data_IF_867810747624
#
_entry.id   IF_867810747624
#
_cell.length_a   1.000
_cell.length_b   1.000
_cell.length_c   1.000
_cell.angle_alpha   90.00
_cell.angle_beta   90.00
_cell.angle_gamma   90.00
#
_symmetry.space_group_name_H-M   'P 1'
#
loop_
_entity.id
_entity.type
_entity.pdbx_description
1 polymer ?
#
# COMPACT_ATOMS: atom_id res chain seq x y z
N UNK A 1 -4.17 9.00 2.68
CA UNK A 1 -3.22 9.71 3.61
C UNK A 1 -4.12 10.13 4.69
N UNK A 2 -5.08 9.33 5.30
CA UNK A 2 -5.66 9.57 6.56
C UNK A 2 -5.05 9.22 7.93
N UNK A 3 -4.58 10.24 8.72
CA UNK A 3 -3.73 9.87 10.11
C UNK A 3 -4.72 10.50 10.89
N UNK A 4 -5.51 9.96 11.62
CA UNK A 4 -6.48 9.92 13.14
C UNK A 4 -5.12 10.47 13.87
N UNK A 5 -6.21 11.98 14.25
CA UNK A 5 -5.30 12.55 15.50
C UNK A 5 -5.78 12.89 16.07
N UNK A 6 -6.81 11.86 16.84
CA UNK A 6 -8.23 12.33 17.88
C UNK A 6 -7.44 11.30 19.07
N UNK A 7 -6.64 12.36 20.57
CA UNK A 7 -6.46 11.64 21.48
C UNK A 7 -7.23 11.31 22.61
N UNK A 8 -8.34 12.57 22.58
CA UNK A 8 -9.31 12.87 23.61
C UNK A 8 -10.80 12.70 23.55
N UNK A 9 -11.70 12.35 23.60
CA UNK A 9 -12.85 12.36 23.63
C UNK A 9 -13.76 12.49 25.36
N UNK A 10 -14.71 13.50 25.17
CA UNK A 10 -15.68 13.88 26.35
C UNK A 10 -16.94 13.69 25.77
N UNK A 11 -17.93 13.58 26.92
CA UNK A 11 -19.35 13.39 26.59
C UNK A 11 -20.03 14.97 27.53
N UNK A 12 -20.68 15.21 26.97
CA UNK A 12 -21.62 15.89 27.65
C UNK A 12 -23.10 15.65 27.36
N UNK A 13 -23.95 15.81 28.19
CA UNK A 13 -25.70 15.05 28.15
C UNK A 13 -26.72 16.27 27.98
N UNK A 14 -27.27 16.31 27.60
CA UNK A 14 -28.97 17.58 27.01
C UNK A 14 -29.61 16.47 26.68
N UNK A 15 -31.09 17.22 27.65
CA UNK A 15 -32.46 16.50 28.14
C UNK A 15 -33.11 17.44 27.13
N UNK A 16 -34.08 16.85 26.37
CA UNK A 16 -35.13 17.29 25.45
C UNK A 16 -36.63 16.92 25.69
N UNK A 17 -37.04 17.97 26.49
CA UNK A 17 -38.24 17.91 26.52
C UNK A 17 -39.61 18.59 25.49
N UNK A 18 -40.59 18.59 26.26
CA UNK A 18 -42.19 18.84 25.00
C UNK A 18 -42.02 20.48 24.76
N UNK A 19 -42.24 20.75 23.31
CA UNK A 19 -42.00 22.06 22.59
C UNK A 19 -42.79 22.88 23.10
N UNK A 20 -42.52 24.20 23.47
CA UNK A 20 -44.01 25.04 23.93
C UNK A 20 -45.02 25.62 22.33
N UNK A 21 -45.98 24.93 22.23
CA UNK A 21 -47.00 25.57 21.17
C UNK A 21 -47.75 26.71 20.95
N UNK A 22 -46.71 27.58 20.40
CA UNK A 22 -48.13 28.87 20.65
C UNK A 22 -49.09 29.06 19.35
N UNK A 23 -50.18 28.42 19.49
CA UNK A 23 -51.23 27.69 19.01
C UNK A 23 -51.57 29.17 17.92
N UNK A 24 -51.46 29.30 16.60
CA UNK A 24 -53.02 30.23 15.98
C UNK A 24 -54.36 29.76 16.14
N UNK A 25 -54.84 29.41 16.70
CA UNK A 25 -56.66 29.60 16.57
C UNK A 25 -57.34 28.35 15.94
N UNK A 26 -57.40 27.76 16.85
CA UNK A 26 -58.80 26.75 17.04
C UNK A 26 -58.72 25.41 18.05
N UNK A 27 -59.25 25.30 19.35
CA UNK A 27 -59.06 24.78 19.91
C UNK A 27 -58.24 23.31 20.44
N UNK A 28 -57.30 23.83 20.83
CA UNK A 28 -56.47 22.55 21.79
C UNK A 28 -55.75 22.81 23.32
N UNK A 29 -56.56 22.57 23.82
CA UNK A 29 -56.52 22.00 25.12
C UNK A 29 -55.05 21.34 24.54
N UNK A 30 -53.94 21.99 26.11
CA UNK A 30 -52.96 21.12 25.99
C UNK A 30 -53.13 19.75 26.30
N UNK A 31 -52.62 18.96 25.05
CA UNK A 31 -52.54 17.82 25.14
C UNK A 31 -51.30 17.76 25.85
N UNK A 32 -50.84 17.54 26.98
CA UNK A 32 -49.14 16.38 27.89
C UNK A 32 -49.01 15.44 26.55
N UNK A 33 -47.46 16.19 26.49
CA UNK A 33 -46.83 15.56 25.21
C UNK A 33 -46.65 14.10 25.45
N UNK A 34 -46.63 13.16 24.53
CA UNK A 34 -46.61 12.03 24.67
C UNK A 34 -45.21 11.41 24.88
N UNK A 35 -44.76 10.91 25.45
CA UNK A 35 -43.14 9.96 25.92
C UNK A 35 -42.81 9.72 24.03
N UNK A 36 -43.31 9.58 23.39
CA UNK A 36 -43.27 9.32 21.76
C UNK A 36 -42.50 10.05 21.43
N UNK A 37 -43.63 11.58 21.63
CA UNK A 37 -42.81 12.43 20.77
C UNK A 37 -42.08 13.41 21.50
N UNK A 38 -41.37 13.20 22.67
CA UNK A 38 -40.49 13.70 23.13
C UNK A 38 -39.32 12.93 22.84
N UNK A 39 -38.99 11.58 22.70
CA UNK A 39 -38.43 10.82 21.85
C UNK A 39 -38.06 11.21 20.31
N UNK A 40 -38.82 11.06 19.95
CA UNK A 40 -39.18 12.10 17.88
C UNK A 40 -38.23 13.33 17.91
N UNK A 41 -38.48 13.56 19.32
CA UNK A 41 -38.01 15.62 18.95
C UNK A 41 -36.24 15.18 19.36
N UNK A 42 -36.13 14.14 20.17
CA UNK A 42 -35.02 14.09 20.68
C UNK A 42 -34.25 13.69 19.24
N UNK A 43 -34.16 12.40 18.74
CA UNK A 43 -33.95 11.97 17.48
C UNK A 43 -33.11 13.14 16.53
N UNK A 44 -34.60 13.73 16.38
CA UNK A 44 -34.24 14.90 14.64
C UNK A 44 -33.62 16.35 15.70
N UNK A 45 -33.51 16.34 17.26
CA UNK A 45 -32.54 17.51 17.36
C UNK A 45 -31.53 16.92 17.60
N UNK A 46 -31.15 15.48 17.38
CA UNK A 46 -29.69 14.71 17.47
C UNK A 46 -29.50 15.27 16.38
N UNK A 47 -30.05 15.11 15.20
CA UNK A 47 -29.65 15.14 13.25
C UNK A 47 -29.25 16.69 13.51
N UNK A 48 -30.17 17.34 14.02
CA UNK A 48 -30.20 19.07 14.07
C UNK A 48 -29.21 19.68 14.47
N UNK A 49 -28.15 19.05 15.42
CA UNK A 49 -27.83 19.78 15.64
C UNK A 49 -25.96 19.71 15.33
N UNK A 50 -25.54 18.68 14.61
CA UNK A 50 -24.22 18.57 13.16
C UNK A 50 -24.19 19.52 11.91
N UNK A 51 -25.25 20.16 11.62
CA UNK A 51 -25.97 21.26 10.89
C UNK A 51 -25.34 22.25 10.88
N UNK A 52 -25.13 23.11 9.38
CA UNK A 52 -23.97 24.24 9.40
C UNK A 52 -24.67 25.39 10.11
N UNK A 53 -26.11 25.08 10.24
CA UNK A 53 -26.96 26.66 10.70
C UNK A 53 -26.41 26.06 12.06
N UNK A 54 -26.65 25.31 12.69
CA UNK A 54 -26.64 25.02 14.33
C UNK A 54 -24.95 25.93 14.90
N UNK A 55 -24.08 25.31 13.72
CA UNK A 55 -22.44 25.21 14.24
C UNK A 55 -21.83 26.87 14.11
N UNK A 56 -22.52 27.39 12.90
CA UNK A 56 -22.41 28.96 12.78
C UNK A 56 -22.76 29.64 13.48
N UNK A 57 -24.13 29.53 14.10
CA UNK A 57 -25.30 29.38 14.92
C UNK A 57 -24.13 30.06 16.63
N UNK A 58 -23.56 28.67 16.62
CA UNK A 58 -22.61 28.46 18.28
C UNK A 58 -21.16 28.95 17.80
N UNK A 59 -21.00 28.97 16.76
CA UNK A 59 -19.63 30.04 17.03
C UNK A 59 -19.59 31.28 16.80
N UNK A 60 -20.38 32.10 16.57
CA UNK A 60 -21.00 33.38 16.69
C UNK A 60 -21.25 33.90 17.94
N UNK A 61 -21.93 33.09 18.57
CA UNK A 61 -22.64 33.17 19.81
C UNK A 61 -21.98 33.02 21.13
N UNK A 62 -20.46 32.30 20.69
CA UNK A 62 -19.48 32.16 21.69
C UNK A 62 -18.20 32.70 21.37
N UNK A 63 -17.63 33.61 21.96
CA UNK A 63 -16.70 34.30 22.28
C UNK A 63 -15.04 33.27 22.40
N UNK A 64 -15.04 32.33 23.39
CA UNK A 64 -14.31 31.62 23.80
C UNK A 64 -13.92 30.82 22.55
N UNK A 65 -14.75 30.03 21.81
CA UNK A 65 -14.32 29.35 20.61
C UNK A 65 -13.63 29.79 19.50
N UNK A 66 -13.47 31.34 19.43
CA UNK A 66 -12.85 32.55 18.43
C UNK A 66 -11.44 32.65 19.13
N UNK A 67 -11.73 33.04 20.64
CA UNK A 67 -10.15 32.96 21.00
C UNK A 67 -9.25 31.68 21.38
N UNK A 68 -9.97 30.58 21.20
CA UNK A 68 -8.82 29.55 20.81
C UNK A 68 -8.68 29.07 19.35
N UNK A 69 -9.39 29.69 18.63
CA UNK A 69 -9.12 29.99 17.20
C UNK A 69 -9.65 28.40 16.26
N UNK A 70 -11.05 28.04 17.13
CA UNK A 70 -11.74 27.08 16.02
C UNK A 70 -12.99 27.38 15.29
N UNK A 71 -13.21 26.82 14.08
CA UNK A 71 -13.80 27.42 13.07
C UNK A 71 -15.21 26.98 13.71
N UNK A 72 -16.43 27.33 12.68
CA UNK A 72 -17.74 26.29 12.70
C UNK A 72 -17.47 24.96 11.69
N UNK A 73 -16.62 25.12 10.83
CA UNK A 73 -16.01 23.65 9.76
C UNK A 73 -15.25 22.39 11.11
N UNK A 74 -14.29 23.34 11.93
CA UNK A 74 -13.95 22.28 12.98
C UNK A 74 -15.33 21.70 13.91
N UNK A 75 -16.33 22.13 14.42
CA UNK A 75 -17.13 22.03 15.51
C UNK A 75 -18.00 21.28 14.85
N UNK A 76 -18.01 21.24 13.34
CA UNK A 76 -19.20 19.63 12.23
C UNK A 76 -18.19 18.38 12.42
N UNK A 77 -16.45 18.76 12.39
CA UNK A 77 -15.74 17.38 12.43
C UNK A 77 -15.83 16.93 13.61
N UNK A 78 -15.59 17.76 14.40
CA UNK A 78 -14.79 16.82 16.08
C UNK A 78 -16.18 17.14 16.82
N UNK A 79 -17.48 17.45 16.68
CA UNK A 79 -18.61 17.19 17.61
C UNK A 79 -19.89 16.32 16.53
N UNK A 80 -19.86 15.44 17.95
CA UNK A 80 -20.88 14.45 17.25
C UNK A 80 -22.09 14.30 18.14
N UNK A 81 -23.27 14.36 17.49
CA UNK A 81 -24.58 13.97 18.42
C UNK A 81 -25.34 12.96 17.95
N UNK A 82 -25.91 12.11 19.17
CA UNK A 82 -26.09 11.07 19.13
C UNK A 82 -27.04 10.91 20.32
N UNK A 83 -28.10 10.07 19.91
CA UNK A 83 -29.66 9.80 20.97
C UNK A 83 -28.77 8.48 21.85
N UNK A 84 -28.13 8.02 22.48
CA UNK A 84 -27.75 6.88 23.07
C UNK A 84 -28.97 6.03 23.63
N UNK A 85 -30.01 5.70 23.24
CA UNK A 85 -30.84 4.90 23.99
C UNK A 85 -32.33 5.49 23.23
N UNK A 86 -33.07 4.39 22.50
CA UNK A 86 -34.27 4.21 22.30
C UNK A 86 -35.73 4.58 23.11
N UNK A 87 -35.11 4.65 24.61
CA UNK A 87 -36.36 4.74 25.24
C UNK A 87 -36.13 6.26 26.02
N UNK A 88 -35.08 6.72 25.62
CA UNK A 88 -34.61 8.50 26.75
C UNK A 88 -34.52 9.25 25.67
N UNK A 89 -35.25 11.01 26.09
CA UNK A 89 -34.93 11.83 25.54
C UNK A 89 -33.62 12.38 25.70
N UNK A 90 -32.85 12.16 25.70
CA UNK A 90 -31.47 12.68 26.09
C UNK A 90 -30.88 12.29 24.68
N UNK A 91 -30.02 13.49 24.56
CA UNK A 91 -28.76 13.59 23.53
C UNK A 91 -28.06 13.42 24.34
N UNK A 92 -26.66 13.01 24.01
CA UNK A 92 -25.20 12.29 24.22
C UNK A 92 -24.47 13.37 23.20
N UNK A 93 -23.75 14.81 23.18
CA UNK A 93 -23.09 14.84 22.50
C UNK A 93 -21.51 14.54 22.67
N UNK A 94 -20.82 14.24 21.86
CA UNK A 94 -19.43 13.51 22.33
C UNK A 94 -18.36 14.73 21.30
N UNK A 95 -17.35 15.11 21.93
CA UNK A 95 -16.37 15.88 21.32
C UNK A 95 -15.22 15.67 21.15
N UNK A 96 -14.64 15.14 20.02
CA UNK A 96 -13.35 14.89 20.08
C UNK A 96 -11.70 15.96 19.90
N UNK A 97 -10.92 16.12 20.39
CA UNK A 97 -9.96 17.27 20.56
C UNK A 97 -8.37 16.84 20.92
N UNK A 98 -7.46 17.06 19.99
CA UNK A 98 -6.16 17.33 20.78
C UNK A 98 -5.68 17.43 22.04
N UNK A 99 -6.44 18.01 22.90
CA UNK A 99 -6.06 18.07 24.54
C UNK A 99 -7.59 18.19 25.07
N UNK A 100 -7.36 18.00 26.18
CA UNK A 100 -8.29 17.46 27.03
C UNK A 100 -9.33 18.89 27.44
N UNK A 101 -8.81 20.23 27.70
CA UNK A 101 -9.22 21.09 27.78
C UNK A 101 -9.95 21.65 26.86
N UNK A 102 -9.78 21.32 25.21
CA UNK A 102 -10.32 22.07 24.24
C UNK A 102 -10.93 21.19 24.06
N UNK A 103 -11.37 19.52 24.36
CA UNK A 103 -12.43 18.77 23.70
C UNK A 103 -13.83 18.76 24.96
N UNK A 104 -13.22 19.54 26.24
CA UNK A 104 -14.31 20.15 27.04
C UNK A 104 -15.27 21.43 26.31
N UNK A 105 -14.20 22.19 26.59
CA UNK A 105 -14.78 23.55 25.35
C UNK A 105 -15.73 23.15 24.53
N UNK A 106 -15.40 22.53 23.41
CA UNK A 106 -15.87 22.11 22.42
C UNK A 106 -17.36 21.67 22.97
N UNK A 107 -17.58 20.51 23.61
CA UNK A 107 -18.61 20.50 23.85
C UNK A 107 -19.33 20.64 24.85
N UNK A 108 -19.47 21.61 25.71
CA UNK A 108 -20.29 22.18 26.09
C UNK A 108 -20.37 23.76 25.63
N UNK A 109 -19.71 24.43 24.73
CA UNK A 109 -19.79 25.51 23.65
C UNK A 109 -20.99 24.81 23.11
N UNK A 110 -21.43 24.10 22.36
CA UNK A 110 -22.35 22.92 21.36
C UNK A 110 -23.37 22.99 22.20
N UNK A 111 -23.27 22.24 23.29
CA UNK A 111 -24.53 21.68 24.05
C UNK A 111 -25.58 23.08 24.60
N UNK A 112 -24.26 24.23 25.22
CA UNK A 112 -24.66 25.56 25.70
C UNK A 112 -25.67 26.55 24.42
N UNK A 113 -24.88 26.66 23.32
CA UNK A 113 -25.40 27.04 21.83
C UNK A 113 -26.60 26.64 21.11
N UNK A 114 -26.64 25.28 21.58
CA UNK A 114 -27.60 24.48 20.92
C UNK A 114 -29.28 24.97 21.75
N UNK A 115 -28.68 25.08 23.44
CA UNK A 115 -29.96 25.65 23.50
C UNK A 115 -30.59 27.22 23.75
N UNK A 116 -29.36 27.68 23.29
CA UNK A 116 -29.62 29.22 22.71
C UNK A 116 -30.43 29.26 21.78
N UNK A 117 -29.85 28.51 20.33
CA UNK A 117 -30.93 28.24 19.15
C UNK A 117 -32.18 27.79 19.57
N UNK A 118 -32.40 27.06 20.30
CA UNK A 118 -34.03 26.46 20.14
C UNK A 118 -34.68 27.83 20.96
N UNK A 119 -34.20 28.25 22.43
CA UNK A 119 -34.86 29.43 22.83
C UNK A 119 -34.79 30.74 21.93
N UNK A 120 -33.97 30.66 21.18
CA UNK A 120 -34.35 31.99 19.74
C UNK A 120 -35.20 31.72 18.84
N UNK A 121 -35.20 30.25 18.58
CA UNK A 121 -36.57 29.99 17.60
C UNK A 121 -37.79 30.18 18.50
N UNK A 122 -37.97 29.60 19.67
CA UNK A 122 -39.14 29.81 20.56
C UNK A 122 -39.45 31.21 20.96
N UNK A 123 -38.41 32.05 20.57
CA UNK A 123 -38.82 33.40 20.97
C UNK A 123 -39.25 34.32 19.47
N UNK A 124 -38.87 33.80 18.82
CA UNK A 124 -39.08 34.45 17.50
C UNK A 124 -40.30 34.08 16.80
N UNK A 125 -40.66 32.44 17.47
CA UNK A 125 -42.21 32.02 17.41
C UNK A 125 -43.19 32.58 18.19
N UNK A 126 -43.08 33.10 18.90
CA UNK A 126 -43.43 33.97 19.81
C UNK A 126 -43.77 35.28 19.58
N UNK A 127 -42.99 36.07 18.54
CA UNK A 127 -42.59 37.59 18.69
C UNK A 127 -43.43 37.35 17.31
N UNK A 128 -43.40 36.63 16.45
CA UNK A 128 -44.35 36.18 15.33
C UNK A 128 -46.12 36.19 15.57
N UNK A 129 -46.28 35.42 16.56
CA UNK A 129 -47.79 35.06 17.40
C UNK A 129 -48.31 36.33 17.20
N UNK A 130 -47.37 37.30 18.65
CA UNK A 130 -47.66 38.57 18.93
C UNK A 130 -47.86 39.75 18.00
N UNK A 131 -46.98 39.72 16.97
CA UNK A 131 -47.23 40.36 15.88
C UNK A 131 -48.58 40.06 14.76
N UNK A 132 -48.97 38.83 14.70
CA UNK A 132 -50.39 38.44 14.08
C UNK A 132 -51.65 38.69 15.05
N UNK A 133 -51.52 38.73 16.22
CA UNK A 133 -52.54 39.13 16.81
C UNK A 133 -52.68 40.48 17.28
N UNK A 134 -51.57 41.36 17.00
CA UNK A 134 -51.46 43.17 17.07
C UNK A 134 -52.46 43.19 16.12
N UNK A 135 -51.60 42.60 14.56
CA UNK A 135 -52.19 43.02 13.40
C UNK A 135 -53.79 42.63 13.48
N UNK A 136 -54.22 41.30 13.57
CA UNK A 136 -55.79 40.95 14.20
C UNK A 136 -56.69 42.21 14.97
N UNK A 137 -55.74 42.89 15.91
CA UNK A 137 -56.70 43.31 16.86
C UNK A 137 -56.78 44.77 16.21
N UNK A 138 -55.89 45.13 15.71
CA UNK A 138 -55.85 46.22 14.90
C UNK A 138 -56.56 46.63 13.48
N UNK A 139 -57.04 45.06 12.96
CA UNK A 139 -57.86 45.09 11.84
C UNK A 139 -59.42 45.19 12.72
N UNK A 140 -59.61 44.46 13.79
CA UNK A 140 -60.81 44.52 14.27
C UNK A 140 -61.26 46.24 14.55
N UNK A 141 -60.41 46.71 15.35
CA UNK A 141 -60.39 48.22 15.66
C UNK A 141 -60.63 49.39 14.54
N UNK A 142 -60.41 49.12 13.88
CA UNK A 142 -60.59 49.81 11.90
C UNK A 142 -61.56 49.39 11.66
N UNK A 143 -62.48 48.27 11.59
CA UNK A 143 -63.44 47.49 11.27
C UNK A 143 -64.77 48.18 12.09
N UNK A 144 -64.36 48.25 13.32
CA UNK A 144 -65.19 49.08 14.11
C UNK A 144 -64.99 50.98 13.93
N UNK A 145 -64.47 51.51 13.54
CA UNK A 145 -64.15 52.69 13.23
C UNK A 145 -64.99 53.06 12.19
N UNK A 146 -64.62 52.25 11.26
CA UNK A 146 -65.69 52.67 9.84
C UNK A 146 -67.12 52.13 9.64
N UNK A 147 -67.15 50.91 10.76
CA UNK A 147 -68.96 50.80 10.88
C UNK A 147 -69.61 51.92 11.93
N UNK A 148 -68.90 52.60 12.87
CA UNK A 148 -68.76 53.67 13.51
C UNK A 148 -69.25 54.84 12.97
N UNK A 149 -68.01 55.49 11.97
CA UNK A 149 -68.08 56.12 10.40
C UNK A 149 -69.71 55.86 9.85
N UNK A 150 -70.02 54.86 9.09
CA UNK A 150 -71.01 54.53 8.80
C UNK A 150 -72.58 55.14 9.01
N UNK A 151 -72.34 54.59 10.91
CA UNK A 151 -73.29 55.12 11.71
C UNK A 151 -74.13 56.39 11.87
N UNK A 152 -72.94 57.20 12.78
CA UNK A 152 -73.04 58.49 12.22
C UNK A 152 -72.44 59.21 10.88
N UNK A 153 -73.14 58.51 9.81
CA UNK A 153 -73.70 58.90 8.41
C UNK A 153 -74.55 58.80 7.89
N UNK A 154 -75.83 58.57 8.99
CA UNK A 154 -77.07 58.69 8.64
C UNK A 154 -77.84 59.42 9.59
N UNK A 155 -78.88 60.71 8.77
CA UNK A 155 -79.11 61.60 9.88
C UNK A 155 -80.64 61.06 10.62
N UNK A 156 -81.06 59.91 10.44
CA UNK A 156 -82.36 59.36 10.88
C UNK A 156 -81.74 58.43 12.09
N UNK A 157 -81.83 58.61 13.32
CA UNK A 157 -81.77 57.50 14.28
C UNK A 157 -82.54 56.48 14.79
N UNK A 158 -83.63 56.17 13.76
CA UNK A 158 -85.02 55.82 13.42
C UNK A 158 -84.93 54.57 12.27
N UNK A 159 -84.00 54.78 11.78
CA UNK A 159 -83.82 53.59 10.40
C UNK A 159 -83.14 52.21 11.10
N UNK A 160 -84.02 50.96 10.45
CA UNK A 160 -83.87 50.04 11.19
C UNK A 160 -82.48 49.54 10.69
N UNK A 161 -81.65 50.16 9.70
CA UNK A 161 -80.77 49.99 9.05
C UNK A 161 -78.91 50.43 10.24
N UNK A 162 -79.74 51.61 11.21
CA UNK A 162 -78.76 51.57 12.59
C UNK A 162 -78.83 50.10 13.05
N UNK A 163 -79.91 49.99 13.63
CA UNK A 163 -79.96 48.71 14.23
C UNK A 163 -79.15 47.50 13.99
N UNK A 164 -79.24 46.85 12.80
CA UNK A 164 -78.23 46.27 11.97
C UNK A 164 -76.53 46.41 12.10
N UNK A 165 -76.60 47.87 11.96
CA UNK A 165 -75.24 48.42 11.79
C UNK A 165 -74.04 48.23 13.20
N UNK A 166 -75.07 48.64 14.11
CA UNK A 166 -74.52 48.20 15.56
C UNK A 166 -74.55 46.97 16.55
N UNK A 167 -75.44 46.22 15.72
CA UNK A 167 -75.32 44.71 15.98
C UNK A 167 -74.40 44.41 15.37
N UNK A 168 -73.74 44.43 14.41
CA UNK A 168 -72.47 43.91 13.65
C UNK A 168 -71.23 44.91 14.48
N UNK A 169 -71.37 46.17 14.57
CA UNK A 169 -70.17 46.70 15.85
C UNK A 169 -69.83 45.82 17.29
N UNK A 170 -70.79 45.83 17.93
CA UNK A 170 -70.48 45.04 18.72
C UNK A 170 -70.23 44.06 18.51
N UNK A 171 -70.68 42.83 17.61
CA UNK A 171 -69.87 41.75 17.27
C UNK A 171 -68.30 41.79 17.29
N UNK A 172 -67.60 43.04 16.18
CA UNK A 172 -66.77 42.85 16.11
C UNK A 172 -65.71 43.64 17.06
N UNK A 173 -66.33 44.58 17.94
CA UNK A 173 -66.08 44.43 19.87
C UNK A 173 -65.99 43.35 20.36
N UNK A 174 -66.77 42.42 20.59
CA UNK A 174 -66.41 41.55 21.26
C UNK A 174 -65.40 40.44 20.51
N UNK A 175 -65.08 40.66 19.08
CA UNK A 175 -63.93 40.10 18.63
C UNK A 175 -62.75 40.48 18.60
N UNK A 176 -62.79 41.68 19.07
CA UNK A 176 -61.29 42.75 19.23
C UNK A 176 -61.04 42.41 21.06
N UNK A 177 -62.00 42.44 21.91
CA UNK A 177 -61.86 41.88 23.09
C UNK A 177 -61.43 40.32 23.61
N UNK A 178 -62.01 39.65 22.74
CA UNK A 178 -61.34 38.36 22.82
C UNK A 178 -60.33 37.81 22.42
N UNK A 179 -59.66 38.47 21.27
CA UNK A 179 -57.81 38.65 20.55
C UNK A 179 -57.11 39.34 21.79
N UNK A 180 -57.81 40.24 22.56
CA UNK A 180 -57.09 40.89 23.24
C UNK A 180 -56.75 39.99 24.74
N UNK A 181 -57.81 39.26 24.79
CA UNK A 181 -57.67 38.53 26.01
C UNK A 181 -56.44 37.48 25.73
N UNK A 182 -56.43 36.79 24.83
CA UNK A 182 -55.14 35.79 24.06
C UNK A 182 -54.08 36.83 24.15
N UNK A 183 -53.91 37.77 23.56
CA UNK A 183 -52.73 38.13 23.58
C UNK A 183 -51.83 38.53 25.02
N UNK A 184 -52.66 38.98 26.22
CA UNK A 184 -52.77 38.54 27.66
C UNK A 184 -52.03 37.98 28.08
N UNK A 185 -53.07 36.57 27.50
CA UNK A 185 -52.05 35.11 28.09
C UNK A 185 -50.95 34.53 27.50
N UNK A 186 -50.10 35.33 25.92
CA UNK A 186 -48.71 34.85 26.02
C UNK A 186 -48.04 35.56 27.05
N UNK A 187 -46.86 34.48 27.16
CA UNK A 187 -46.07 34.84 28.04
C UNK A 187 -44.82 35.86 27.56
N UNK A 188 -44.27 36.56 28.43
CA UNK A 188 -43.38 37.54 28.11
C UNK A 188 -42.10 37.26 27.51
N UNK A 189 -41.48 35.67 28.14
CA UNK A 189 -40.61 35.15 27.28
C UNK A 189 -40.47 33.62 26.71
N UNK A 190 -40.34 33.24 25.83
CA UNK A 190 -40.16 32.05 25.55
C UNK A 190 -39.02 31.04 26.07
N UNK A 191 -39.49 30.00 26.35
CA UNK A 191 -38.37 29.07 27.20
C UNK A 191 -37.93 28.06 26.04
N UNK A 192 -36.74 27.65 25.58
CA UNK A 192 -36.38 26.08 24.58
C UNK A 192 -36.60 25.37 25.17
N UNK A 193 -36.60 24.47 24.46
CA UNK A 193 -37.56 22.78 24.90
C UNK A 193 -36.01 22.01 25.35
N UNK A 194 -34.76 22.26 25.37
CA UNK A 194 -33.24 21.87 25.39
C UNK A 194 -32.52 22.48 26.64
N UNK A 195 -32.21 21.37 27.71
CA UNK A 195 -32.32 21.67 29.03
C UNK A 195 -30.38 21.24 29.13
N UNK A 196 -29.17 21.69 29.34
CA UNK A 196 -28.16 21.11 30.19
C UNK A 196 -27.93 20.45 31.11
N UNK A 197 -27.99 18.98 31.20
CA UNK A 197 -28.46 18.23 32.33
C UNK A 197 -27.31 17.94 33.57
N UNK A 198 -25.87 17.90 32.22
CA UNK A 198 -24.32 17.49 33.08
C UNK A 198 -23.80 17.90 32.02
N UNK A 199 -23.08 19.11 32.38
CA UNK A 199 -21.97 19.50 31.99
C UNK A 199 -20.66 19.09 31.66
N UNK A 200 -19.92 18.97 31.00
CA UNK A 200 -18.79 18.13 30.72
C UNK A 200 -17.81 18.51 31.55
N UNK A 201 -17.38 17.66 32.58
CA UNK A 201 -15.64 18.45 33.42
C UNK A 201 -14.71 17.53 32.79
N UNK A 202 -13.46 18.42 32.99
CA UNK A 202 -12.20 17.78 32.42
C UNK A 202 -11.96 15.43 33.39
N UNK A 203 -12.46 15.34 34.20
CA UNK A 203 -12.14 14.21 34.73
C UNK A 203 -12.71 13.30 33.87
N UNK A 204 -13.95 13.59 32.97
CA UNK A 204 -14.38 12.62 31.84
C UNK A 204 -13.83 12.10 31.23
N UNK A 205 -12.81 12.40 30.52
CA UNK A 205 -11.98 12.30 28.91
C UNK A 205 -11.28 10.59 29.56
N UNK A 206 -12.18 10.20 28.40
CA UNK A 206 -11.31 8.98 27.76
C UNK A 206 -10.60 8.99 26.75
N UNK A 207 -8.90 8.39 27.15
CA UNK A 207 -7.85 8.48 26.39
C UNK A 207 -8.56 7.63 25.14
N UNK A 208 -8.53 8.03 24.09
CA UNK A 208 -9.23 7.35 22.97
C UNK A 208 -7.83 7.04 22.03
N UNK A 209 -7.16 5.78 22.86
CA UNK A 209 -5.70 5.19 21.56
C UNK A 209 -5.21 4.07 21.96
N UNK A 210 -6.21 3.15 21.43
CA UNK A 210 -5.83 1.64 21.18
C UNK A 210 -5.30 1.51 19.47
N UNK A 211 -4.99 2.50 18.64
CA UNK A 211 -4.39 2.65 17.36
C UNK A 211 -2.82 2.50 17.41
N UNK A 212 -1.81 2.99 18.57
CA UNK A 212 -0.60 2.51 18.32
C UNK A 212 -0.49 1.40 18.31
N UNK A 213 -1.04 0.32 19.41
CA UNK A 213 -1.26 -0.87 19.50
C UNK A 213 -1.71 -1.92 18.33
N UNK A 214 -2.49 -1.20 17.77
CA UNK A 214 -2.95 -2.38 16.26
C UNK A 214 -1.70 -1.79 15.53
N UNK A 215 -0.90 -0.69 15.15
CA UNK A 215 0.02 -0.60 14.64
C UNK A 215 1.22 -1.55 14.78
N UNK A 216 1.26 -1.25 16.26
CA UNK A 216 2.99 -2.36 16.57
C UNK A 216 2.53 -3.52 16.45
N UNK A 217 1.63 -4.22 16.57
CA UNK A 217 0.96 -5.56 16.32
C UNK A 217 1.27 -6.12 14.50
N UNK A 218 0.68 -4.83 13.86
CA UNK A 218 0.84 -4.97 12.20
C UNK A 218 2.20 -5.22 11.55
N UNK A 219 3.03 -4.22 12.38
CA UNK A 219 4.53 -3.74 11.73
C UNK A 219 4.97 -5.05 12.45
N UNK A 220 4.98 -6.02 13.94
CA UNK A 220 5.45 -7.09 14.45
C UNK A 220 5.27 -8.03 13.81
N UNK A 221 4.05 -8.13 12.99
CA UNK A 221 3.62 -9.61 12.08
C UNK A 221 4.41 -9.29 11.12
N UNK A 222 4.39 -8.44 10.13
CA UNK A 222 5.12 -8.15 8.67
C UNK A 222 6.23 -8.73 9.11
N UNK A 223 7.37 -7.96 10.09
CA UNK A 223 8.62 -8.27 10.17
C UNK A 223 8.56 -9.97 10.11
N UNK A 224 7.83 -10.29 10.80
CA UNK A 224 8.30 -12.31 11.18
C UNK A 224 8.06 -12.66 9.92
N UNK A 225 6.81 -12.53 9.14
CA UNK A 225 6.32 -13.13 7.55
C UNK A 225 7.68 -12.74 6.77
N UNK A 226 8.00 -11.92 6.47
CA UNK A 226 9.05 -11.20 5.86
C UNK A 226 10.61 -11.90 6.01
N UNK A 227 10.74 -12.24 7.21
CA UNK A 227 11.91 -13.42 7.87
C UNK A 227 12.00 -14.52 7.64
N UNK A 228 10.13 -15.27 7.77
CA UNK A 228 10.16 -16.62 7.20
C UNK A 228 10.14 -16.73 5.79
N UNK A 229 9.87 -16.00 4.43
CA UNK A 229 9.82 -16.17 3.11
C UNK A 229 11.18 -15.99 3.62
N UNK A 230 12.35 -14.82 3.49
CA UNK A 230 13.33 -14.87 3.37
C UNK A 230 14.51 -15.78 3.10
N UNK A 231 13.91 -16.77 4.76
CA UNK A 231 14.43 -18.81 4.78
C UNK A 231 14.02 -18.86 4.33
N UNK A 232 12.60 -19.26 3.66
CA UNK A 232 12.50 -20.00 2.70
C UNK A 232 12.50 -20.11 1.69
N UNK A 233 13.10 -19.01 0.95
CA UNK A 233 13.84 -18.44 0.08
C UNK A 233 15.32 -19.06 -0.48
N UNK A 234 15.89 -19.31 1.06
CA UNK A 234 17.10 -19.23 1.45
C UNK A 234 17.48 -21.31 1.42
N UNK A 235 16.22 -21.65 1.90
CA UNK A 235 16.06 -23.22 2.17
C UNK A 235 15.80 -23.84 0.56
N UNK A 236 15.17 -23.37 -0.17
CA UNK A 236 14.80 -23.57 -1.52
C UNK A 236 16.02 -23.52 -2.57
N UNK A 237 17.52 -22.76 -2.28
CA UNK A 237 18.08 -22.23 -2.86
C UNK A 237 18.90 -23.82 -3.13
N UNK A 238 19.14 -24.77 -4.15
CA UNK A 238 19.89 -25.95 -4.13
C UNK A 238 21.21 -25.62 -5.18
N UNK A 239 21.70 -24.76 -5.09
CA UNK A 239 23.23 -24.48 -5.31
C UNK A 239 24.10 -25.01 -4.67
N UNK A 240 24.98 -25.67 -5.69
CA UNK A 240 25.96 -26.37 -4.96
C UNK A 240 27.26 -25.22 -4.77
N UNK A 241 27.15 -24.95 -3.28
CA UNK A 241 28.14 -23.54 -2.80
C UNK A 241 29.25 -24.01 -2.14
N UNK A 242 29.50 -24.91 -1.73
CA UNK A 242 30.44 -25.58 -1.12
C UNK A 242 31.16 -26.85 -1.04
N UNK A 243 32.91 -26.52 -1.49
CA UNK A 243 33.55 -27.63 -2.37
C UNK A 243 33.52 -28.91 -1.24
N UNK A 244 33.10 -29.26 -0.03
CA UNK A 244 32.52 -30.39 0.65
C UNK A 244 31.21 -31.32 0.11
N UNK A 245 30.43 -30.40 -0.91
CA UNK A 245 29.56 -30.96 -1.44
C UNK A 245 29.50 -32.17 -2.35
N UNK A 246 30.18 -32.10 -3.32
CA UNK A 246 30.60 -32.48 -4.28
C UNK A 246 30.46 -33.76 -4.28
N UNK A 247 31.69 -34.63 -3.50
CA UNK A 247 32.18 -35.95 -3.06
C UNK A 247 30.91 -36.53 -2.38
N UNK A 248 30.28 -35.77 -1.72
CA UNK A 248 29.55 -36.29 -0.76
C UNK A 248 27.90 -36.39 -2.09
N UNK A 249 27.51 -35.73 -2.20
CA UNK A 249 26.36 -35.93 -3.32
C UNK A 249 26.82 -36.25 -4.54
N UNK A 250 27.77 -36.16 -5.03
CA UNK A 250 27.96 -37.22 -6.59
C UNK A 250 28.87 -38.18 -6.54
N UNK A 251 29.52 -38.21 -5.81
CA UNK A 251 30.38 -39.61 -5.19
C UNK A 251 31.61 -39.33 -6.26
N UNK A 252 31.93 -37.78 -6.92
CA UNK A 252 33.02 -37.66 -8.18
C UNK A 252 34.16 -37.13 -6.98
N UNK A 253 35.59 -37.36 -7.72
CA UNK A 253 36.93 -36.60 -6.93
C UNK A 253 36.58 -35.21 -7.12
N UNK A 254 36.54 -34.55 -6.03
CA UNK A 254 37.03 -33.00 -6.18
C UNK A 254 38.21 -32.78 -6.27
N UNK A 255 38.41 -31.77 -7.62
CA UNK A 255 39.88 -31.70 -8.08
C UNK A 255 40.61 -30.73 -7.64
N UNK A 256 39.47 -29.57 -7.68
CA UNK A 256 39.99 -28.06 -7.17
C UNK A 256 39.03 -26.97 -7.61
N UNK A 257 39.14 -25.75 -7.09
CA UNK A 257 38.27 -25.00 -7.08
C UNK A 257 38.70 -23.68 -8.26
N UNK A 258 37.68 -23.49 -8.68
CA UNK A 258 38.24 -21.79 -9.71
C UNK A 258 37.58 -20.55 -9.47
N UNK A 259 38.32 -19.59 -8.67
CA UNK A 259 37.98 -18.89 -7.87
C UNK A 259 37.73 -17.52 -9.51
N UNK A 260 36.44 -17.07 -9.17
CA UNK A 260 35.95 -16.10 -10.32
C UNK A 260 36.46 -14.29 -9.57
N UNK A 261 37.83 -14.44 -10.98
CA UNK A 261 38.66 -13.29 -10.27
C UNK A 261 38.68 -12.44 -11.67
N UNK A 262 38.99 -10.84 -11.70
CA UNK A 262 38.71 -9.64 -12.38
C UNK A 262 39.95 -10.51 -13.47
N UNK A 263 40.79 -11.35 -13.56
CA UNK A 263 41.86 -11.64 -14.61
C UNK A 263 41.30 -12.58 -15.47
N UNK A 264 39.90 -13.35 -15.26
CA UNK A 264 39.44 -14.24 -16.31
C UNK A 264 38.72 -13.69 -17.26
N UNK A 265 39.54 -12.71 -17.90
CA UNK A 265 38.78 -12.11 -19.49
C UNK A 265 38.57 -13.14 -20.18
N UNK A 266 36.65 -12.76 -20.71
CA UNK A 266 36.74 -13.89 -21.86
C UNK A 266 37.17 -13.71 -23.00
N UNK A 267 37.74 -15.00 -23.67
CA UNK A 267 38.91 -15.41 -24.71
C UNK A 267 40.30 -14.86 -24.07
N UNK A 268 40.98 -14.93 -22.93
CA UNK A 268 41.58 -14.79 -22.31
C UNK A 268 42.52 -16.05 -21.02
N UNK A 269 43.92 -16.09 -21.30
CA UNK A 269 43.71 -17.74 -20.72
C UNK A 269 44.53 -17.49 -19.52
N UNK A 270 44.43 -17.50 -18.25
CA UNK A 270 44.49 -17.40 -17.00
C UNK A 270 46.21 -17.82 -16.78
N UNK A 271 47.05 -16.69 -17.10
CA UNK A 271 48.90 -17.06 -17.36
C UNK A 271 49.83 -16.81 -16.15
N UNK A 272 49.01 -15.93 -15.23
CA UNK A 272 49.71 -15.41 -14.18
C UNK A 272 48.60 -15.64 -12.87
N UNK A 273 48.61 -14.95 -11.63
CA UNK A 273 47.49 -14.83 -10.51
C UNK A 273 47.41 -16.10 -10.56
N UNK A 274 45.88 -16.02 -9.15
CA UNK A 274 46.01 -16.95 -8.17
C UNK A 274 44.88 -18.10 -9.05
N UNK A 275 44.35 -17.50 -10.49
CA UNK A 275 43.66 -18.36 -11.42
C UNK A 275 44.43 -19.73 -11.70
N UNK A 276 45.96 -18.90 -12.28
CA UNK A 276 46.85 -19.69 -12.95
C UNK A 276 47.33 -20.78 -12.20
N UNK A 277 47.50 -20.64 -10.57
CA UNK A 277 47.91 -21.34 -9.44
C UNK A 277 46.98 -22.88 -9.21
N UNK A 278 46.00 -21.92 -9.15
CA UNK A 278 44.66 -22.70 -9.24
C UNK A 278 44.39 -24.15 -9.91
N UNK A 279 44.23 -23.30 -11.10
CA UNK A 279 44.64 -24.60 -12.48
C UNK A 279 45.63 -25.71 -12.72
N UNK A 280 46.56 -25.22 -11.89
CA UNK A 280 47.93 -25.62 -11.60
C UNK A 280 47.90 -26.88 -10.59
N UNK A 281 47.20 -26.36 -9.75
CA UNK A 281 46.81 -27.23 -8.31
C UNK A 281 45.62 -28.59 -8.76
N UNK A 282 45.26 -28.20 -9.99
CA UNK A 282 43.99 -29.22 -10.04
C UNK A 282 44.18 -30.06 -11.13
N UNK A 283 46.05 -29.17 -12.10
CA UNK A 283 46.61 -30.53 -13.06
C UNK A 283 47.62 -31.47 -11.81
N UNK A 284 47.98 -30.79 -10.89
CA UNK A 284 48.53 -31.91 -9.91
C UNK A 284 47.64 -32.72 -9.39
N UNK A 285 46.43 -32.56 -8.80
CA UNK A 285 45.35 -33.35 -8.29
C UNK A 285 44.98 -34.23 -9.32
N UNK A 286 44.45 -33.89 -10.45
CA UNK A 286 44.66 -34.94 -11.80
C UNK A 286 45.58 -35.72 -11.75
N UNK A 287 47.25 -36.07 -11.75
CA UNK A 287 47.85 -36.51 -11.53
C UNK A 287 47.72 -37.38 -9.94
N UNK A 288 47.49 -36.64 -8.60
CA UNK A 288 47.49 -37.51 -7.45
C UNK A 288 46.23 -38.53 -7.44
N UNK A 289 45.29 -38.17 -8.22
CA UNK A 289 44.45 -38.89 -8.10
C UNK A 289 44.22 -40.02 -8.77
N UNK A 290 45.25 -40.34 -9.68
CA UNK A 290 45.60 -41.70 -10.58
C UNK A 290 45.01 -41.43 -11.95
N UNK A 291 44.06 -40.17 -12.30
CA UNK A 291 44.03 -40.44 -13.56
C UNK A 291 44.17 -40.28 -14.38
N UNK A 292 45.65 -39.65 -14.32
CA UNK A 292 46.89 -39.34 -14.96
C UNK A 292 47.85 -40.42 -15.04
N UNK A 293 48.13 -41.11 -16.07
CA UNK A 293 48.73 -42.57 -15.82
C UNK A 293 50.48 -42.10 -14.52
N UNK A 294 50.60 -42.31 -14.12
CA UNK A 294 51.35 -42.25 -12.76
C UNK A 294 53.43 -42.71 -13.45
N UNK A 295 53.41 -42.34 -14.63
CA UNK A 295 55.13 -42.60 -15.24
C UNK A 295 55.48 -41.17 -15.66
N UNK A 296 56.90 -41.03 -15.36
CA UNK A 296 56.94 -39.46 -15.80
C UNK A 296 57.19 -39.24 -17.23
N UNK A 297 56.56 -40.43 -18.21
CA UNK A 297 56.54 -40.68 -19.67
C UNK A 297 55.08 -41.25 -19.41
N UNK A 298 54.03 -40.95 -19.96
CA UNK A 298 52.79 -41.81 -20.63
C UNK A 298 53.72 -42.13 -21.77
N UNK A 299 54.00 -43.76 -22.02
CA UNK A 299 54.09 -44.18 -23.20
C UNK A 299 53.49 -44.46 -24.23
N UNK A 300 52.61 -43.31 -24.23
CA UNK A 300 51.33 -42.84 -25.57
C UNK A 300 50.43 -41.64 -24.66
N UNK A 301 50.96 -40.54 -25.05
CA UNK A 301 50.05 -39.57 -24.71
C UNK A 301 48.58 -39.48 -24.38
N UNK A 302 48.80 -38.54 -22.73
CA UNK A 302 47.61 -38.55 -22.30
C UNK A 302 46.43 -37.98 -22.61
N UNK A 303 45.06 -38.38 -22.61
CA UNK A 303 43.64 -37.47 -23.24
C UNK A 303 43.22 -37.64 -22.45
N UNK A 304 43.04 -36.33 -21.98
CA UNK A 304 41.72 -35.61 -20.92
C UNK A 304 40.68 -34.43 -21.68
N UNK A 305 39.06 -35.41 -21.62
CA UNK A 305 37.74 -35.03 -22.19
C UNK A 305 37.67 -33.48 -20.85
N UNK A 306 37.36 -32.02 -21.23
CA UNK A 306 36.62 -31.24 -20.32
C UNK A 306 35.56 -31.08 -20.87
N UNK A 307 34.82 -31.54 -19.91
CA UNK A 307 33.19 -31.10 -20.14
C UNK A 307 32.18 -30.44 -19.18
N UNK A 308 31.27 -29.86 -19.05
CA UNK A 308 30.31 -29.35 -18.04
C UNK A 308 28.88 -29.54 -18.46
N UNK A 309 28.08 -29.95 -17.18
CA UNK A 309 26.49 -30.12 -17.10
C UNK A 309 25.95 -29.70 -18.13
N UNK A 310 25.66 -27.90 -17.41
CA UNK A 310 25.43 -27.04 -18.49
C UNK A 310 26.31 -25.99 -19.31
N UNK A 311 25.65 -25.37 -19.85
CA UNK A 311 26.39 -24.45 -21.09
C UNK A 311 26.96 -23.27 -20.26
N UNK A 312 27.85 -22.31 -20.43
CA UNK A 312 28.59 -21.37 -19.94
C UNK A 312 29.17 -21.37 -18.57
N UNK A 313 29.29 -22.90 -17.92
CA UNK A 313 30.05 -23.55 -16.89
C UNK A 313 31.79 -22.82 -16.92
N UNK A 314 32.37 -22.22 -18.14
CA UNK A 314 33.59 -22.24 -17.81
C UNK A 314 34.43 -23.25 -18.64
N UNK A 315 33.91 -24.60 -18.95
CA UNK A 315 34.93 -26.00 -19.14
C UNK A 315 35.68 -25.32 -20.52
N UNK A 316 35.75 -24.22 -21.11
CA UNK A 316 36.54 -23.57 -22.01
C UNK A 316 38.06 -23.12 -20.88
N UNK A 317 37.90 -22.36 -20.69
CA UNK A 317 38.28 -21.58 -19.47
C UNK A 317 39.19 -22.60 -18.33
N UNK A 318 38.84 -23.68 -18.07
CA UNK A 318 39.63 -25.10 -17.31
C UNK A 318 40.45 -25.80 -18.43
N UNK A 319 39.82 -25.82 -19.15
CA UNK A 319 40.46 -26.46 -20.62
C UNK A 319 41.78 -25.59 -21.18
N UNK A 320 41.71 -24.74 -21.30
CA UNK A 320 42.84 -23.91 -21.57
C UNK A 320 43.96 -23.40 -20.80
N UNK A 321 43.28 -23.03 -19.56
CA UNK A 321 44.18 -23.15 -18.40
C UNK A 321 45.03 -24.44 -17.84
N UNK A 322 44.65 -25.46 -17.93
CA UNK A 322 44.93 -26.68 -17.64
C UNK A 322 46.17 -26.68 -18.52
N UNK A 323 46.03 -26.49 -19.86
CA UNK A 323 46.83 -26.85 -21.13
C UNK A 323 48.18 -25.63 -20.91
N UNK A 324 47.89 -24.18 -20.14
CA UNK A 324 48.88 -23.45 -20.30
C UNK A 324 49.81 -24.15 -18.79
N UNK A 325 49.21 -24.42 -17.84
CA UNK A 325 49.55 -24.94 -16.90
C UNK A 325 50.53 -26.45 -17.36
N UNK A 326 50.48 -27.49 -17.84
CA UNK A 326 50.85 -28.83 -18.20
C UNK A 326 52.13 -28.11 -18.91
N UNK A 327 51.74 -27.48 -20.20
CA UNK A 327 53.09 -26.73 -21.01
C UNK A 327 54.07 -25.88 -19.73
N UNK A 328 53.73 -25.54 -19.15
CA UNK A 328 54.50 -24.13 -18.42
C UNK A 328 55.34 -25.69 -17.10
N UNK A 329 54.60 -27.16 -17.25
CA UNK A 329 55.38 -28.25 -16.58
C UNK A 329 56.37 -29.00 -17.39
N UNK A 330 56.64 -28.34 -18.87
CA UNK A 330 57.47 -28.89 -20.20
C UNK A 330 56.84 -29.83 -20.56
N UNK A 331 55.56 -29.81 -20.71
CA UNK A 331 54.51 -31.04 -21.67
C UNK A 331 54.75 -30.14 -23.14
N UNK A 332 54.41 -31.21 -23.90
CA UNK A 332 54.00 -30.53 -25.09
C UNK A 332 52.25 -30.90 -25.38
N UNK A 333 51.55 -29.79 -25.24
CA UNK A 333 50.01 -30.17 -25.12
C UNK A 333 49.02 -29.87 -26.43
N UNK A 334 48.41 -30.39 -26.76
CA UNK A 334 47.77 -30.02 -27.78
C UNK A 334 46.19 -30.40 -26.87
N UNK A 335 45.40 -29.16 -27.62
CA UNK A 335 43.94 -28.74 -27.36
C UNK A 335 43.51 -29.00 -28.50
N UNK A 336 42.29 -29.94 -28.68
CA UNK A 336 40.92 -30.25 -29.53
C UNK A 336 39.90 -29.70 -29.20
N UNK A 337 39.00 -28.89 -29.96
CA UNK A 337 37.88 -28.38 -29.87
C UNK A 337 36.79 -29.61 -30.57
N UNK A 338 36.30 -30.28 -29.26
CA UNK A 338 35.33 -31.09 -28.91
C UNK A 338 33.57 -30.57 -29.30
N UNK A 339 33.95 -29.36 -29.71
CA UNK A 339 32.27 -28.50 -29.09
C UNK A 339 32.18 -27.93 -30.86
N UNK A 340 31.99 -29.63 -31.70
CA UNK A 340 31.83 -29.06 -33.20
C UNK A 340 29.93 -28.30 -33.61
N UNK A 341 29.34 -27.93 -32.81
CA UNK A 341 28.14 -27.51 -32.59
C UNK A 341 28.60 -25.78 -32.89
N UNK A 342 29.25 -25.44 -31.65
CA UNK A 342 29.71 -23.89 -32.11
C UNK A 342 31.21 -23.72 -31.48
N UNK A 343 32.22 -24.03 -32.44
CA UNK A 343 33.50 -23.76 -32.39
C UNK A 343 33.75 -22.41 -32.03
N UNK A 344 34.41 -22.72 -30.76
CA UNK A 344 34.31 -21.21 -30.07
C UNK A 344 36.17 -20.96 -29.45
N UNK A 345 36.50 -22.17 -29.28
CA UNK A 345 38.39 -22.48 -28.60
C UNK A 345 39.19 -21.71 -29.26
N UNK A 346 38.95 -21.19 -30.57
CA UNK A 346 40.01 -20.44 -30.62
C UNK A 346 39.83 -19.27 -30.78
N UNK A 347 38.92 -18.45 -29.95
CA UNK A 347 38.83 -17.18 -29.25
C UNK A 347 39.75 -17.30 -28.00
N UNK A 348 39.63 -18.30 -26.99
CA UNK A 348 40.76 -18.33 -26.03
C UNK A 348 42.12 -19.00 -26.13
N UNK A 349 42.20 -19.62 -27.60
CA UNK A 349 44.08 -19.82 -27.43
C UNK A 349 44.48 -18.50 -28.70
N UNK A 350 43.64 -17.62 -28.93
CA UNK A 350 44.07 -16.34 -29.82
C UNK A 350 44.21 -16.28 -31.50
N UNK A 351 43.39 -17.88 -31.82
CA UNK A 351 44.29 -17.93 -32.57
C UNK A 351 43.11 -18.17 -33.90
N UNK A 352 43.56 -17.08 -35.28
CA UNK A 352 42.79 -17.56 -36.31
C UNK A 352 41.39 -18.71 -36.66
N UNK A 353 39.91 -18.05 -37.16
CA UNK A 353 39.45 -19.48 -37.50
C UNK A 353 39.82 -20.17 -38.27
N UNK A 354 39.83 -21.41 -38.43
CA UNK A 354 40.16 -22.14 -39.87
C UNK A 354 38.57 -22.53 -39.97
N UNK A 355 38.71 -23.00 -41.34
CA UNK A 355 37.52 -23.72 -42.18
C UNK A 355 37.97 -25.23 -42.05
N UNK A 356 39.05 -25.60 -42.07
CA UNK A 356 40.22 -26.75 -42.09
C UNK A 356 40.47 -27.24 -40.60
N UNK A 357 39.41 -28.02 -39.63
CA UNK A 357 39.74 -28.31 -38.53
C UNK A 357 39.75 -29.57 -37.98
N UNK A 358 38.71 -30.30 -37.06
CA UNK A 358 38.42 -31.04 -36.52
C UNK A 358 37.28 -31.49 -37.33
N UNK A 359 36.07 -31.10 -37.86
CA UNK A 359 35.18 -31.49 -38.61
C UNK A 359 35.90 -31.61 -39.73
N UNK A 360 36.84 -30.90 -40.61
CA UNK A 360 37.34 -31.59 -41.68
C UNK A 360 37.67 -32.49 -41.58
N UNK A 361 38.89 -32.34 -40.30
CA UNK A 361 39.16 -33.92 -40.71
C UNK A 361 38.83 -35.32 -39.91
N UNK A 362 37.34 -35.21 -39.77
CA UNK A 362 36.48 -36.29 -39.62
C UNK A 362 35.88 -36.66 -41.11
N UNK A 363 35.73 -35.34 -41.91
CA UNK A 363 34.70 -35.96 -43.42
C UNK A 363 35.72 -36.34 -44.10
N UNK A 364 36.93 -35.80 -44.73
CA UNK A 364 37.62 -36.01 -45.25
C UNK A 364 37.90 -38.03 -45.64
N UNK A 365 38.29 -38.12 -46.75
CA UNK A 365 37.92 -39.90 -47.36
C UNK A 365 39.81 -40.38 -47.36
N UNK A 366 40.64 -39.47 -47.40
CA UNK A 366 42.58 -40.02 -46.97
C UNK A 366 43.25 -39.05 -47.69
N UNK A 367 44.61 -38.80 -47.17
CA UNK A 367 45.28 -38.05 -47.70
C UNK A 367 45.62 -36.53 -47.10
N UNK A 368 44.60 -36.01 -46.06
CA UNK A 368 44.63 -34.89 -45.76
C UNK A 368 45.64 -35.25 -44.66
N UNK A 369 46.70 -34.16 -44.29
CA UNK A 369 47.52 -33.53 -43.29
C UNK A 369 47.25 -33.22 -42.54
N UNK A 370 46.94 -34.37 -41.46
CA UNK A 370 46.95 -33.71 -39.42
C UNK A 370 47.37 -32.51 -39.12
N UNK A 371 48.90 -32.48 -39.25
CA UNK A 371 49.93 -31.37 -39.11
C UNK A 371 49.35 -30.17 -39.71
N UNK A 372 48.71 -30.01 -41.36
CA UNK A 372 48.24 -28.78 -41.55
C UNK A 372 46.68 -28.21 -40.78
N UNK A 373 45.98 -29.10 -40.00
CA UNK A 373 44.78 -28.65 -39.36
C UNK A 373 45.13 -28.11 -38.16
N UNK A 374 46.64 -28.59 -37.11
CA UNK A 374 47.34 -27.91 -36.06
C UNK A 374 47.82 -26.72 -36.15
N UNK A 375 46.78 -25.63 -35.36
CA UNK A 375 47.92 -24.13 -35.50
C UNK A 375 48.31 -23.97 -33.97
N UNK A 376 49.45 -23.51 -34.26
CA UNK A 376 50.18 -22.99 -32.68
C UNK A 376 49.31 -21.94 -31.91
N UNK A 377 48.92 -22.34 -30.48
CA UNK A 377 48.21 -20.49 -30.11
C UNK A 377 49.36 -20.31 -29.62
N UNK A 378 48.70 -18.70 -29.13
CA UNK A 378 49.32 -17.98 -28.56
C UNK A 378 49.73 -18.18 -27.18
N UNK A 379 49.88 -19.15 -26.56
CA UNK A 379 50.40 -19.94 -25.11
C UNK A 379 51.51 -20.63 -25.70
N UNK A 380 52.48 -20.52 -25.18
CA UNK A 380 54.10 -20.65 -25.39
C UNK A 380 53.73 -22.68 -25.33
N UNK A 381 54.25 -23.46 -26.05
CA UNK A 381 53.92 -24.66 -26.18
C UNK A 381 52.74 -25.61 -26.26
N UNK A 382 51.76 -24.87 -26.21
CA UNK A 382 49.99 -25.21 -26.72
C UNK A 382 49.78 -25.49 -27.94
N UNK A 383 49.14 -26.51 -28.86
CA UNK A 383 48.96 -26.26 -30.18
C UNK A 383 47.56 -26.58 -30.33
N UNK A 384 46.80 -25.86 -30.84
CA UNK A 384 45.62 -26.23 -31.37
C UNK A 384 44.73 -26.87 -32.41
N UNK A 385 44.10 -27.60 -32.30
CA UNK A 385 42.98 -28.19 -33.41
C UNK A 385 41.64 -28.00 -33.35
N UNK A 386 41.69 -26.79 -33.84
CA UNK A 386 40.41 -26.21 -34.04
C UNK A 386 39.21 -26.82 -34.44
N UNK A 387 37.56 -26.23 -33.79
CA UNK A 387 36.80 -27.44 -34.67
C UNK A 387 35.93 -27.46 -36.20
N UNK A 388 37.10 -26.29 -36.56
CA UNK A 388 36.62 -26.06 -38.44
C UNK A 388 35.41 -25.43 -38.21
N UNK A 389 34.84 -25.67 -39.66
CA UNK A 389 33.26 -25.66 -39.70
C UNK A 389 32.56 -25.77 -38.39
N UNK A 390 31.28 -25.38 -38.03
CA UNK A 390 30.30 -25.61 -37.20
C UNK A 390 29.78 -26.86 -38.16
N UNK A 391 29.12 -27.85 -37.14
CA UNK A 391 28.31 -29.00 -37.47
C UNK A 391 27.17 -29.18 -37.05
N UNK A 392 25.85 -29.59 -37.31
CA UNK A 392 24.81 -29.70 -36.77
C UNK A 392 24.51 -31.23 -36.30
N UNK A 393 25.57 -32.07 -36.54
CA UNK A 393 25.34 -33.66 -37.14
C UNK A 393 26.99 -34.10 -35.99
N UNK A 394 27.07 -34.04 -34.67
CA UNK A 394 28.19 -34.59 -34.08
C UNK A 394 28.62 -36.08 -33.73
N UNK A 395 27.89 -36.78 -34.18
CA UNK A 395 28.00 -38.22 -34.40
C UNK A 395 29.03 -38.55 -35.14
N UNK A 396 29.65 -37.89 -36.25
CA UNK A 396 31.01 -38.12 -36.66
C UNK A 396 31.99 -37.97 -35.49
N UNK A 397 31.96 -37.70 -34.47
CA UNK A 397 32.84 -37.69 -33.31
C UNK A 397 32.88 -39.31 -32.91
N UNK A 398 31.84 -40.09 -33.57
CA UNK A 398 31.35 -41.49 -32.88
C UNK A 398 32.19 -42.18 -33.79
N UNK A 399 32.50 -41.92 -35.08
CA UNK A 399 32.67 -42.76 -36.43
C UNK A 399 34.34 -43.32 -36.01
N UNK A 400 34.76 -44.40 -36.83
CA UNK A 400 35.88 -44.70 -36.82
C UNK A 400 37.06 -44.15 -36.96
N UNK A 401 37.10 -42.96 -37.03
CA UNK A 401 38.06 -42.26 -37.88
C UNK A 401 38.79 -41.08 -36.99
N UNK A 402 37.97 -41.13 -35.52
CA UNK A 402 38.40 -39.84 -34.45
C UNK A 402 39.35 -40.88 -33.20
N UNK A 403 39.55 -42.58 -33.49
CA UNK A 403 40.75 -42.99 -32.59
C UNK A 403 41.74 -43.26 -33.48
N UNK A 404 41.76 -42.89 -35.09
CA UNK A 404 42.67 -42.88 -35.72
C UNK A 404 43.58 -41.79 -35.65
N UNK A 405 43.22 -40.36 -35.64
CA UNK A 405 43.20 -38.88 -35.20
C UNK A 405 43.71 -39.34 -34.26
N UNK A 406 43.13 -39.53 -32.88
CA UNK A 406 43.72 -39.86 -31.53
C UNK A 406 45.33 -40.34 -31.32
N UNK A 407 45.41 -41.75 -32.34
CA UNK A 407 46.10 -42.65 -32.24
C UNK A 407 47.69 -41.82 -32.88
N UNK A 408 47.34 -40.78 -33.80
CA UNK A 408 48.32 -40.17 -34.67
C UNK A 408 48.96 -39.12 -33.48
N UNK A 409 47.97 -38.10 -32.79
CA UNK A 409 48.08 -37.27 -31.68
C UNK A 409 49.15 -37.79 -30.72
N UNK A 410 48.77 -38.71 -30.05
CA UNK A 410 49.16 -39.51 -29.26
C UNK A 410 50.69 -39.90 -29.29
N UNK A 411 51.48 -40.19 -30.57
CA UNK A 411 53.06 -39.95 -30.52
C UNK A 411 53.78 -38.44 -30.87
N UNK A 412 52.98 -37.30 -30.95
CA UNK A 412 52.94 -36.30 -31.25
C UNK A 412 53.73 -35.15 -29.87
N UNK A 413 52.84 -35.80 -29.14
CA UNK A 413 52.20 -34.82 -27.54
C UNK A 413 51.75 -35.62 -26.12
N UNK A 414 52.42 -34.72 -25.12
CA UNK A 414 52.35 -35.60 -23.84
C UNK A 414 50.70 -35.88 -23.28
N UNK A 415 49.64 -34.69 -23.79
CA UNK A 415 48.78 -34.47 -23.51
C UNK A 415 48.13 -33.56 -24.41
N UNK A 416 46.68 -34.36 -24.61
CA UNK A 416 45.46 -34.10 -25.35
C UNK A 416 44.39 -33.98 -24.38
N UNK A 417 44.27 -32.09 -24.45
CA UNK A 417 42.99 -31.93 -23.73
C UNK A 417 42.06 -31.94 -25.21
N UNK A 418 40.80 -32.30 -24.62
CA UNK A 418 39.89 -32.30 -25.78
C UNK A 418 38.65 -31.19 -24.68
N UNK A 419 38.06 -30.14 -25.37
CA UNK A 419 36.88 -29.14 -24.39
C UNK A 419 35.91 -30.06 -25.58
N UNK A 420 34.58 -30.76 -24.41
CA UNK A 420 33.81 -30.87 -25.18
C UNK A 420 32.39 -30.24 -25.43
N UNK A 421 31.64 -30.56 -25.86
CA UNK A 421 30.17 -30.37 -25.27
C UNK A 421 29.48 -30.00 -23.98
N UNK A 422 28.95 -29.87 -23.59
CA UNK A 422 27.66 -29.99 -22.66
C UNK A 422 27.12 -30.90 -22.70
N UNK A 423 27.09 -31.22 -21.29
CA UNK A 423 26.14 -32.51 -21.10
C UNK A 423 24.53 -32.47 -21.57
N UNK A 424 24.48 -31.42 -20.66
CA UNK A 424 23.00 -31.12 -20.83
C UNK A 424 21.83 -30.24 -21.60
N UNK A 425 23.16 -29.65 -22.28
CA UNK A 425 22.33 -28.22 -23.21
C UNK A 425 22.13 -28.74 -24.79
#
# INVERSE_FOLDING_TARGET
MLLAWAAYAVNSTLLVYSAPTFGTGTNTQGTASSSTDTLSQSVNDAAEIPTRSVMNFVYQSNPALQAHGFTADDLLVDVTAMNPSATTSSILLTATARKPADAVLLVNAVANGYVAYKTKQAQDQLDTARANYQSLYNQYKTQSQDLEKQILSYSNSSDPHIALLTADRTAVIASMNSVQAQLLQLPASAKGNVEVVQPAKLTDVTSSSKSSLILAVTAGLGLVVGLLIWLFVILLDKRLRADDQVPEKLGLSYLGTLSKNSEIQPGSVPSTGLAAQQLADIGVNLRLTGVLPGSWRAPQGTVLLVTSAQSVEGKTTVASGLAAAASRGGRSVLVIDGNLRQPTTHLAFGTTPASFGLSGLLKATGGENLDAAVQRSNIPGVWLLAGGTAMEDSTLLLEQRMPGILAQLRKKTDWIIIDGPSLLS
#
